data_IF_055258443900
#
_entry.id   IF_055258443900
#
_cell.length_a   1.000
_cell.length_b   1.000
_cell.length_c   1.000
_cell.angle_alpha   90.00
_cell.angle_beta   90.00
_cell.angle_gamma   90.00
#
_symmetry.space_group_name_H-M   'P 1'
#
loop_
_entity.id
_entity.type
_entity.pdbx_description
1 polymer ?
#
# COMPACT_ATOMS: atom_id res chain seq x y z
N UNK A 1 -6.73 11.88 1.12
CA UNK A 1 -5.62 11.52 0.67
C UNK A 1 -5.97 9.96 -0.11
N UNK A 2 -6.01 9.51 -1.10
CA UNK A 2 -5.69 8.22 -1.93
C UNK A 2 -4.76 7.15 -1.69
N UNK A 3 -4.65 6.96 -1.89
CA UNK A 3 -3.64 5.77 -1.40
C UNK A 3 -4.25 4.10 -2.48
N UNK A 4 -3.48 3.51 -2.85
CA UNK A 4 -3.27 1.94 -3.24
C UNK A 4 -2.17 0.96 -2.64
N UNK A 5 -3.07 0.44 -2.44
CA UNK A 5 -2.18 -0.84 -1.26
C UNK A 5 -2.18 -2.49 -2.41
N UNK A 6 -0.94 -2.41 -3.12
CA UNK A 6 -0.83 -4.05 -4.26
C UNK A 6 -0.56 -5.00 -3.58
N UNK A 7 -1.17 -6.31 -3.94
CA UNK A 7 -1.14 -7.37 -3.09
C UNK A 7 -1.84 -8.15 -3.27
N UNK A 8 -2.11 -9.83 -2.98
CA UNK A 8 -2.64 -10.43 -3.34
C UNK A 8 -3.00 -11.30 -2.32
N UNK A 9 -4.37 -12.62 -2.58
CA UNK A 9 -4.70 -13.28 -1.14
C UNK A 9 -3.69 -14.49 -1.49
N UNK A 10 -3.32 -15.06 0.06
CA UNK A 10 -1.94 -15.89 0.64
C UNK A 10 -0.87 -15.45 0.54
N UNK A 11 -0.79 -13.97 0.68
CA UNK A 11 -0.07 -13.35 1.07
C UNK A 11 0.41 -12.64 2.34
N UNK A 12 0.94 -13.34 3.02
CA UNK A 12 0.96 -13.05 4.43
C UNK A 12 1.80 -11.62 4.76
N UNK A 13 2.52 -11.25 4.38
CA UNK A 13 3.12 -9.93 3.87
C UNK A 13 2.32 -8.72 3.89
N UNK A 14 1.59 -9.17 2.84
CA UNK A 14 0.15 -8.53 2.58
C UNK A 14 -0.59 -8.36 3.87
N UNK A 15 -1.16 -9.57 4.18
CA UNK A 15 -1.70 -9.20 5.60
C UNK A 15 -1.11 -7.85 6.60
N UNK A 16 0.11 -8.44 6.80
CA UNK A 16 0.87 -7.81 7.98
C UNK A 16 0.67 -6.21 7.37
N UNK A 17 0.67 -5.88 6.23
CA UNK A 17 0.96 -4.61 5.52
C UNK A 17 -0.74 -3.88 6.10
N UNK A 18 -1.68 -4.54 5.61
CA UNK A 18 -2.87 -4.04 5.28
C UNK A 18 -3.16 -3.80 6.61
N UNK A 19 -2.74 -4.55 8.39
CA UNK A 19 -2.70 -3.91 9.44
C UNK A 19 -2.26 -2.78 9.82
N UNK A 20 -1.10 -2.65 9.09
CA UNK A 20 -0.39 -1.36 9.86
C UNK A 20 -1.06 -0.34 9.17
N UNK A 21 -2.18 -0.42 7.55
CA UNK A 21 -2.88 0.69 7.64
C UNK A 21 -4.20 0.80 8.24
N UNK A 22 -4.34 -0.46 8.54
CA UNK A 22 -6.08 -0.17 9.33
C UNK A 22 -6.01 0.77 10.84
N UNK A 23 -4.43 -0.02 11.70
CA UNK A 23 -3.89 0.96 12.52
C UNK A 23 -4.32 2.67 12.04
N UNK A 24 -3.54 2.96 11.21
CA UNK A 24 -3.77 4.72 10.45
C UNK A 24 -4.94 4.81 10.30
N UNK A 25 -5.39 4.28 9.71
CA UNK A 25 -6.86 4.71 9.18
C UNK A 25 -8.08 5.23 10.50
N UNK A 26 -7.62 4.37 11.51
CA UNK A 26 -8.18 4.83 13.18
C UNK A 26 -8.21 6.87 13.44
N UNK A 27 -6.82 6.88 13.04
CA UNK A 27 -6.69 8.52 12.96
C UNK A 27 -6.44 9.39 11.83
N UNK A 28 -6.04 8.27 10.58
CA UNK A 28 -6.44 9.07 9.43
C UNK A 28 -7.59 9.32 8.79
N UNK A 29 -8.56 10.07 9.38
CA UNK A 29 -9.92 10.08 8.68
C UNK A 29 -10.41 10.47 7.29
N UNK A 30 -9.28 11.19 6.97
CA UNK A 30 -9.43 11.79 5.54
C UNK A 30 -9.12 10.44 4.59
N UNK A 31 -7.97 9.54 5.39
CA UNK A 31 -7.22 8.75 3.91
C UNK A 31 -8.54 7.75 3.54
N UNK A 32 -8.47 7.60 1.68
CA UNK A 32 -8.94 5.93 1.01
C UNK A 32 -7.70 5.31 0.72
N UNK A 33 -7.97 4.39 1.38
CA UNK A 33 -6.77 3.37 0.70
C UNK A 33 -8.09 2.04 -0.09
N UNK A 34 -7.58 2.12 -1.52
CA UNK A 34 -8.15 1.27 -2.19
C UNK A 34 -6.83 -0.28 -2.34
N UNK A 35 -7.71 -1.37 -1.66
CA UNK A 35 -7.02 -2.90 -2.03
C UNK A 35 -6.79 -3.29 -3.72
N UNK A 36 -5.62 -3.03 -4.00
CA UNK A 36 -5.51 -3.96 -5.69
C UNK A 36 -5.03 -4.70 -5.51
N UNK A 37 -5.95 -6.27 -6.18
CA UNK A 37 -5.10 -7.53 -6.45
C UNK A 37 -4.20 -7.66 -7.82
N UNK A 38 -3.11 -7.67 -7.75
CA UNK A 38 -2.30 -8.09 -8.55
C UNK A 38 -2.77 -8.99 -9.57
N UNK A 39 -3.27 -10.21 -8.90
CA UNK A 39 -3.87 -11.36 -10.10
C UNK A 39 -5.12 -10.86 -11.21
N UNK A 40 -5.90 -9.76 -10.58
CA UNK A 40 -6.84 -9.13 -11.52
C UNK A 40 -6.25 -8.44 -13.20
N UNK A 41 -4.95 -8.44 -13.22
CA UNK A 41 -4.44 -7.71 -14.26
C UNK A 41 -3.00 -8.23 -14.41
N UNK A 42 -2.92 -8.93 -16.02
CA UNK A 42 -1.57 -9.25 -16.34
C UNK A 42 -0.19 -8.25 -16.20
N UNK A 43 -0.71 -7.06 -16.64
CA UNK A 43 0.22 -6.04 -16.21
C UNK A 43 1.04 -5.78 -14.88
N UNK A 44 -0.42 -5.52 -14.28
CA UNK A 44 0.04 -5.28 -12.83
C UNK A 44 0.51 -6.23 -12.10
N UNK A 45 0.20 -7.91 -12.55
CA UNK A 45 0.64 -8.76 -11.97
C UNK A 45 2.29 -8.78 -12.45
N UNK A 46 2.48 -8.71 -13.69
CA UNK A 46 4.14 -8.68 -14.00
C UNK A 46 5.09 -7.84 -13.18
N UNK A 47 4.33 -6.70 -12.87
CA UNK A 47 5.29 -5.05 -12.52
C UNK A 47 5.40 -5.30 -10.87
N UNK A 48 4.13 -6.13 -10.39
CA UNK A 48 4.40 -6.29 -8.94
C UNK A 48 4.62 -7.72 -8.45
N UNK A 49 4.44 -8.72 -9.08
CA UNK A 49 4.92 -10.04 -8.21
C UNK A 49 5.98 -10.17 -7.48
N UNK A 50 7.00 -9.26 -7.94
CA UNK A 50 8.09 -9.76 -6.66
C UNK A 50 8.24 -8.77 -5.61
N UNK A 51 7.40 -7.48 -5.57
CA UNK A 51 7.21 -6.34 -4.63
C UNK A 51 6.64 -6.44 -4.06
N UNK A 52 5.77 -7.05 -3.83
CA UNK A 52 4.29 -6.73 -2.65
C UNK A 52 4.51 -7.22 -1.53
N UNK A 53 4.20 -6.64 -0.43
CA UNK A 53 2.78 -5.30 -0.88
C UNK A 53 3.75 -4.17 -1.06
N UNK A 54 2.97 -3.40 -2.03
CA UNK A 54 3.42 -1.78 -2.29
C UNK A 54 2.58 -1.26 -1.97
N UNK A 55 2.60 0.24 -1.40
CA UNK A 55 1.93 1.41 -1.10
C UNK A 55 2.07 1.93 -2.41
N UNK A 56 1.21 2.77 -2.92
CA UNK A 56 1.45 3.53 -4.03
C UNK A 56 0.16 5.06 -3.94
N UNK A 57 0.87 6.08 -4.13
CA UNK A 57 0.10 7.34 -3.90
C UNK A 57 -0.48 7.33 -5.11
N UNK A 58 -2.10 7.78 -5.31
CA UNK A 58 -2.87 7.71 -6.38
C UNK A 58 -1.94 9.01 -7.01
N UNK A 59 -1.83 10.40 -6.45
CA UNK A 59 -1.64 11.92 -6.96
C UNK A 59 -0.92 11.86 -7.35
N UNK A 60 0.71 11.15 -6.98
CA UNK A 60 1.79 11.59 -7.80
C UNK A 60 2.46 10.25 -8.23
N UNK A 61 1.70 8.62 -8.10
CA UNK A 61 2.36 7.94 -8.48
C UNK A 61 3.83 7.25 -7.75
N UNK A 62 4.30 7.92 -6.19
CA UNK A 62 4.94 7.74 -5.59
C UNK A 62 4.81 6.09 -5.05
N UNK A 63 5.84 5.38 -4.83
CA UNK A 63 5.57 4.33 -4.43
C UNK A 63 6.12 3.73 -2.78
N UNK A 64 5.86 3.02 -1.97
CA UNK A 64 6.78 2.54 -0.95
C UNK A 64 6.30 0.95 -0.59
N UNK A 65 7.75 0.30 -0.55
CA UNK A 65 7.61 -0.95 -0.45
C UNK A 65 7.95 -1.80 0.77
N UNK A 66 7.65 -2.67 1.29
CA UNK A 66 7.23 -3.69 2.16
C UNK A 66 9.14 -3.89 2.46
N UNK A 67 9.68 -3.87 3.93
CA UNK A 67 8.52 -3.54 5.16
C UNK A 67 8.35 -1.50 5.08
N UNK A 68 7.57 -2.04 5.93
CA UNK A 68 6.94 -0.35 6.26
C UNK A 68 6.39 -0.24 7.34
N UNK A 69 6.24 0.89 8.35
CA UNK A 69 5.51 0.76 9.52
C UNK A 69 4.76 1.59 9.45
N UNK A 70 3.83 2.47 10.63
CA UNK A 70 2.86 3.53 10.80
C UNK A 70 3.73 5.12 10.74
N UNK A 71 4.77 4.74 11.07
CA UNK A 71 6.17 5.97 10.51
C UNK A 71 6.14 6.27 9.76
N UNK A 72 7.04 5.28 8.98
CA UNK A 72 7.47 5.46 7.19
C UNK A 72 5.87 5.60 6.43
N UNK A 73 5.08 4.96 7.05
CA UNK A 73 3.53 5.54 5.60
C UNK A 73 3.07 7.06 6.18
N UNK A 74 3.47 7.18 7.38
CA UNK A 74 3.08 8.77 7.46
C UNK A 74 4.06 10.00 6.72
N UNK A 75 5.00 9.35 7.10
CA UNK A 75 6.34 10.50 6.40
C UNK A 75 5.86 10.00 4.52
N UNK A 76 5.78 9.09 4.31
CA UNK A 76 4.77 9.13 2.73
C UNK A 76 4.09 9.81 2.65
N UNK A 77 2.75 9.65 3.12
CA UNK A 77 2.23 10.54 2.68
C UNK A 77 2.18 11.92 2.83
N UNK A 78 3.14 12.35 4.26
CA UNK A 78 3.33 13.98 4.21
C UNK A 78 4.37 14.01 2.95
N UNK A 79 4.54 13.28 1.91
CA UNK A 79 5.31 14.01 0.79
C UNK A 79 6.99 13.68 1.47
N UNK A 80 7.18 13.15 2.40
CA UNK A 80 8.89 13.35 2.73
C UNK A 80 9.22 11.81 2.19
N UNK A 81 8.68 11.05 1.57
CA UNK A 81 9.30 9.77 1.28
C UNK A 81 10.31 9.54 0.39
#
# INVERSE_FOLDING_TARGET
MELELYGTSACHLCELAEAVLAELLVDETEWQIELIDIADDDDTLARYALKIPVLRSVEDGRELQWPFDASSVREFAAGGG
#
